data_IF_124594167949
#
_entry.id   IF_124594167949
#
_cell.length_a   1.000
_cell.length_b   1.000
_cell.length_c   1.000
_cell.angle_alpha   90.00
_cell.angle_beta   90.00
_cell.angle_gamma   90.00
#
_symmetry.space_group_name_H-M   'P 1'
#
loop_
_entity.id
_entity.type
_entity.pdbx_description
1 polymer ?
#
# COMPACT_ATOMS: atom_id res chain seq x y z
N UNK A 1 0.11 19.44 -10.07
CA UNK A 1 0.22 17.99 -10.83
C UNK A 1 0.45 17.01 -10.47
N UNK A 2 -0.40 16.30 -10.05
CA UNK A 2 -0.32 15.15 -9.50
C UNK A 2 0.81 14.14 -10.24
N UNK A 3 1.68 14.30 -10.34
CA UNK A 3 3.01 13.27 -11.11
C UNK A 3 3.05 12.11 -10.82
N UNK A 4 2.19 11.14 -11.24
CA UNK A 4 1.55 9.82 -11.70
C UNK A 4 2.04 9.39 -13.21
N UNK A 5 2.71 8.06 -13.22
CA UNK A 5 2.98 7.40 -14.33
C UNK A 5 1.73 6.87 -14.58
N UNK A 6 0.45 7.52 -15.01
CA UNK A 6 -0.47 7.11 -15.30
C UNK A 6 -1.58 6.68 -14.34
N UNK A 7 -2.00 7.27 -13.29
CA UNK A 7 -1.83 6.76 -12.23
C UNK A 7 -1.76 6.25 -11.53
N UNK A 8 -0.30 5.62 -11.67
CA UNK A 8 0.60 4.92 -10.85
C UNK A 8 1.39 5.73 -9.63
N UNK A 9 1.15 5.78 -8.49
CA UNK A 9 1.65 6.80 -7.64
C UNK A 9 3.28 5.68 -6.96
N UNK A 10 4.31 6.08 -7.00
CA UNK A 10 5.72 5.02 -6.32
C UNK A 10 6.34 5.60 -5.44
N UNK A 11 5.86 6.41 -4.80
CA UNK A 11 5.89 6.45 -3.26
C UNK A 11 5.41 5.67 -2.60
N UNK A 12 5.70 5.86 -1.02
CA UNK A 12 5.25 4.21 -0.32
C UNK A 12 4.03 4.53 0.13
N UNK A 13 3.19 4.00 0.92
CA UNK A 13 2.14 3.69 1.29
C UNK A 13 1.12 2.54 0.53
N UNK A 14 1.56 1.92 -0.64
CA UNK A 14 1.13 0.69 -1.44
C UNK A 14 1.64 -1.22 -0.65
N UNK A 15 0.83 -2.00 0.04
CA UNK A 15 1.25 -3.08 0.09
C UNK A 15 0.37 -4.06 -0.06
N UNK A 16 1.00 -5.06 -0.69
CA UNK A 16 0.36 -6.47 -1.21
C UNK A 16 -0.36 -7.62 -0.40
N UNK A 17 -1.17 -7.86 -0.94
CA UNK A 17 -2.10 -8.27 0.03
C UNK A 17 -1.92 -10.36 -0.35
N UNK A 18 -1.33 -11.33 0.28
CA UNK A 18 -0.78 -12.09 0.21
C UNK A 18 -1.49 -13.59 0.85
N UNK A 19 -1.88 -14.63 0.61
CA UNK A 19 -2.12 -15.82 1.23
C UNK A 19 -1.02 -16.78 0.49
N UNK A 20 0.11 -17.33 1.33
CA UNK A 20 0.94 -18.17 0.81
C UNK A 20 1.29 -17.29 -0.29
N UNK A 21 1.65 -18.18 -1.41
CA UNK A 21 1.98 -18.03 -3.09
C UNK A 21 1.03 -17.45 -3.96
N UNK A 22 -0.38 -17.07 -3.24
CA UNK A 22 -1.76 -16.45 -3.47
C UNK A 22 -1.90 -15.25 -3.30
N UNK A 23 -1.90 -14.34 -4.56
CA UNK A 23 -1.99 -12.66 -4.30
C UNK A 23 -3.54 -12.51 -4.75
N UNK A 24 -4.01 -12.03 -3.30
CA UNK A 24 -5.40 -11.84 -3.19
C UNK A 24 -5.95 -10.21 -3.41
N UNK A 25 -4.84 -9.46 -3.49
CA UNK A 25 -4.97 -7.83 -3.90
C UNK A 25 -4.03 -7.30 -3.61
N UNK A 26 -4.32 -6.04 -3.26
CA UNK A 26 -3.52 -5.02 -2.63
C UNK A 26 -4.39 -3.66 -1.82
N UNK A 27 -3.68 -2.96 -0.70
CA UNK A 27 -4.14 -2.19 0.67
C UNK A 27 -3.36 -0.68 -0.35
N UNK A 28 -3.76 0.28 -0.41
CA UNK A 28 -3.16 1.72 -0.38
C UNK A 28 -3.53 2.22 1.10
N UNK A 29 -2.96 3.07 1.30
CA UNK A 29 -2.92 4.27 2.46
C UNK A 29 -2.25 5.71 1.82
N UNK A 30 -3.04 6.64 1.76
CA UNK A 30 -2.73 8.25 1.41
C UNK A 30 -3.27 9.13 2.04
N UNK A 31 -2.31 9.99 2.63
CA UNK A 31 -3.16 11.29 3.28
C UNK A 31 -2.44 11.76 4.69
N UNK A 32 -1.17 11.05 4.92
CA UNK A 32 -0.64 11.25 6.21
C UNK A 32 1.04 11.74 5.52
N UNK A 33 1.88 11.59 5.89
CA UNK A 33 3.66 11.75 5.60
C UNK A 33 3.63 10.25 4.79
N UNK A 34 4.28 9.74 4.07
CA UNK A 34 4.71 8.69 3.04
C UNK A 34 5.22 7.97 4.03
N UNK A 35 6.24 8.12 4.98
CA UNK A 35 6.15 7.26 6.48
C UNK A 35 5.20 6.55 7.32
N UNK A 36 4.42 7.55 7.17
CA UNK A 36 3.04 6.94 8.28
C UNK A 36 2.17 6.03 7.61
N UNK A 37 2.00 6.48 5.78
CA UNK A 37 1.34 6.08 4.86
C UNK A 37 1.31 4.64 4.93
N UNK A 38 2.82 4.67 4.78
CA UNK A 38 3.68 2.98 4.84
C UNK A 38 3.51 2.20 5.70
N UNK A 39 3.71 2.91 7.10
CA UNK A 39 3.33 2.15 8.29
C UNK A 39 2.10 1.58 8.60
N UNK A 40 1.00 2.47 8.31
CA UNK A 40 -0.64 1.97 8.21
C UNK A 40 -0.96 0.98 7.43
N UNK A 41 -0.18 0.99 6.12
CA UNK A 41 -0.71 0.06 5.06
C UNK A 41 -0.22 -1.07 5.41
N UNK A 42 1.02 -1.61 6.02
CA UNK A 42 1.96 -2.80 6.14
C UNK A 42 1.27 -3.52 7.59
N UNK A 43 0.52 -2.65 8.63
CA UNK A 43 -0.14 -2.59 10.28
C UNK A 43 -1.40 -3.49 9.88
N UNK A 44 -2.41 -2.70 8.56
CA UNK A 44 -3.30 -3.36 7.70
C UNK A 44 -3.41 -4.01 7.29
N UNK A 45 -2.17 -4.98 6.37
CA UNK A 45 -1.53 -6.09 5.57
C UNK A 45 -1.57 -7.33 6.93
N UNK A 46 -0.72 -6.70 8.08
CA UNK A 46 -0.80 -8.02 9.13
C UNK A 46 -1.95 -8.45 9.44
N UNK A 47 -3.04 -7.81 9.50
CA UNK A 47 -3.91 -8.37 10.03
C UNK A 47 -5.03 -9.61 9.23
N UNK A 48 -4.54 -9.79 8.08
CA UNK A 48 -5.06 -11.07 7.26
C UNK A 48 -3.78 -12.17 8.16
N UNK A 49 -4.54 -13.12 8.84
CA UNK A 49 -4.37 -14.65 9.46
C UNK A 49 -3.85 -15.85 8.06
#
# INVERSE_FOLDING_TARGET
MEHTNGGLISFGGGVLLRDASQTLGAVGVAGATVEMDEELARLGAATLS
#
